data_IF_436170909698
#
_entry.id   IF_436170909698
#
_cell.length_a   1.000
_cell.length_b   1.000
_cell.length_c   1.000
_cell.angle_alpha   90.00
_cell.angle_beta   90.00
_cell.angle_gamma   90.00
#
_symmetry.space_group_name_H-M   'P 1'
#
loop_
_entity.id
_entity.type
_entity.pdbx_description
1 polymer ?
#
# COMPACT_ATOMS: atom_id res chain seq x y z
N UNK A 1 -17.43 -20.81 -34.77
CA UNK A 1 -17.70 -21.05 -33.29
C UNK A 1 -16.07 -20.24 -32.96
N UNK A 2 -16.66 -19.22 -33.17
CA UNK A 2 -15.57 -17.71 -32.25
C UNK A 2 -15.58 -17.73 -30.62
N UNK A 3 -14.65 -18.27 -30.75
CA UNK A 3 -14.43 -18.44 -29.26
C UNK A 3 -13.63 -16.66 -28.97
N UNK A 4 -14.41 -15.52 -28.17
CA UNK A 4 -14.60 -14.43 -27.98
C UNK A 4 -13.59 -14.36 -26.54
N UNK A 5 -12.20 -14.92 -26.33
CA UNK A 5 -11.94 -14.23 -25.14
C UNK A 5 -11.67 -13.19 -25.10
N UNK A 6 -13.24 -12.66 -24.28
CA UNK A 6 -12.94 -11.34 -23.61
C UNK A 6 -12.10 -11.14 -22.42
N UNK A 7 -10.52 -10.95 -22.21
CA UNK A 7 -9.69 -10.61 -21.95
C UNK A 7 -10.32 -9.24 -20.74
N UNK A 8 -11.03 -9.56 -19.89
CA UNK A 8 -11.03 -8.51 -18.83
C UNK A 8 -10.03 -8.33 -18.37
N UNK A 9 -9.77 -7.09 -19.55
CA UNK A 9 -8.60 -6.15 -19.17
C UNK A 9 -8.62 -5.54 -18.12
N UNK A 10 -8.06 -5.57 -17.01
CA UNK A 10 -8.32 -4.78 -15.56
C UNK A 10 -8.10 -3.37 -15.46
N UNK A 11 -9.10 -2.56 -16.08
CA UNK A 11 -8.90 -1.13 -16.78
C UNK A 11 -8.34 -0.85 -15.70
N UNK A 12 -6.40 0.65 -15.95
CA UNK A 12 -5.74 1.02 -15.00
C UNK A 12 -6.66 1.89 -13.95
N UNK A 13 -7.55 2.20 -14.09
CA UNK A 13 -8.83 2.60 -13.53
C UNK A 13 -9.08 1.89 -12.20
N UNK A 14 -9.33 0.60 -12.23
CA UNK A 14 -9.69 -0.42 -11.15
C UNK A 14 -8.00 -0.62 -9.72
N UNK A 15 -7.23 -0.56 -10.60
CA UNK A 15 -6.16 -0.53 -10.13
C UNK A 15 -5.82 0.98 -9.02
N UNK A 16 -6.12 1.95 -9.65
CA UNK A 16 -5.96 3.45 -9.17
C UNK A 16 -7.03 3.45 -8.05
N UNK A 17 -8.29 2.97 -8.41
CA UNK A 17 -9.27 3.38 -7.30
C UNK A 17 -9.07 2.18 -6.20
N UNK A 18 -8.13 0.88 -6.16
CA UNK A 18 -7.66 0.03 -5.56
C UNK A 18 -6.98 0.54 -4.50
N UNK A 19 -5.83 1.27 -5.23
CA UNK A 19 -4.77 2.18 -4.36
C UNK A 19 -5.32 2.91 -3.44
N UNK A 20 -6.08 3.85 -3.98
CA UNK A 20 -6.52 4.94 -2.98
C UNK A 20 -7.28 4.62 -1.57
N UNK A 21 -8.11 3.54 -1.89
CA UNK A 21 -8.96 2.39 -0.77
C UNK A 21 -8.07 2.29 0.03
N UNK A 22 -6.53 1.16 -0.03
CA UNK A 22 -6.04 0.89 0.44
C UNK A 22 -5.28 2.30 1.86
N UNK A 23 -4.69 3.22 0.51
CA UNK A 23 -4.08 4.57 1.63
C UNK A 23 -4.43 4.97 2.84
N UNK A 24 -6.34 4.94 2.12
CA UNK A 24 -6.87 5.67 2.93
C UNK A 24 -7.60 4.91 4.04
N UNK A 25 -7.61 3.90 4.21
CA UNK A 25 -7.51 2.70 5.08
C UNK A 25 -6.71 2.56 5.96
N UNK A 26 -5.53 2.63 5.56
CA UNK A 26 -4.53 2.26 6.35
C UNK A 26 -4.18 3.63 6.97
N UNK A 27 -4.40 4.84 6.56
CA UNK A 27 -4.91 6.27 7.81
C UNK A 27 -5.49 5.99 8.19
N UNK A 28 -6.81 5.90 8.20
CA UNK A 28 -7.56 5.72 9.90
C UNK A 28 -7.02 4.54 10.34
N UNK A 29 -6.58 3.52 9.88
CA UNK A 29 -6.02 2.29 11.21
C UNK A 29 -4.81 2.84 12.02
N UNK A 30 -3.89 3.73 11.07
CA UNK A 30 -2.76 4.52 11.69
C UNK A 30 -3.04 5.70 12.79
N UNK A 31 -4.18 6.31 12.17
CA UNK A 31 -4.98 7.08 13.64
C UNK A 31 -5.24 6.98 14.43
N UNK A 32 -5.78 5.31 14.14
CA UNK A 32 -6.70 4.57 15.34
C UNK A 32 -5.54 3.92 16.26
N UNK A 33 -4.40 3.78 16.16
CA UNK A 33 -3.00 2.66 16.28
C UNK A 33 -2.76 1.64 16.10
N UNK A 34 -4.58 0.83 15.03
CA UNK A 34 -4.14 -0.52 15.24
C UNK A 34 -2.64 -0.37 14.00
N UNK A 35 -1.62 -0.74 13.93
CA UNK A 35 -0.16 -0.62 13.74
C UNK A 35 -0.37 -1.90 12.81
N UNK A 36 -0.92 -3.25 13.38
CA UNK A 36 -1.03 -4.48 12.49
C UNK A 36 -2.13 -4.21 10.85
N UNK A 37 -2.76 -3.49 11.22
CA UNK A 37 -3.67 -3.39 10.08
C UNK A 37 -3.30 -2.21 9.25
N UNK A 38 -2.40 -1.18 9.82
CA UNK A 38 -1.88 -0.19 9.05
C UNK A 38 -0.57 -0.56 7.84
N UNK A 39 -0.23 -1.73 8.22
CA UNK A 39 1.33 -2.11 7.87
C UNK A 39 0.59 -3.16 7.06
N UNK A 40 -0.37 -3.83 7.10
CA UNK A 40 -1.34 -4.65 5.74
C UNK A 40 -1.59 -3.95 4.93
N UNK A 41 -2.48 -3.03 5.02
CA UNK A 41 -3.28 -1.94 4.20
C UNK A 41 -1.72 -1.52 3.07
N UNK A 42 -0.79 -0.66 3.60
CA UNK A 42 -0.31 -0.08 3.15
C UNK A 42 1.09 -1.10 2.31
N UNK A 43 1.32 -2.45 2.87
CA UNK A 43 1.42 -2.72 1.96
C UNK A 43 0.97 -3.65 0.44
N UNK A 44 -0.02 -3.59 0.82
CA UNK A 44 -1.39 -4.09 -0.35
C UNK A 44 -1.27 -2.82 -1.19
N UNK A 45 -1.05 -1.12 -0.86
CA UNK A 45 -0.79 -0.16 -1.57
C UNK A 45 0.60 0.12 -2.06
N UNK A 46 1.40 -0.74 -1.84
CA UNK A 46 2.71 -0.47 -2.31
C UNK A 46 2.54 -1.89 -3.55
N UNK A 47 2.04 -2.61 -3.13
CA UNK A 47 1.96 -3.77 -4.11
C UNK A 47 1.10 -3.47 -5.29
N UNK A 48 0.59 -2.54 -5.49
CA UNK A 48 -0.53 -1.67 -5.85
C UNK A 48 -0.25 -0.59 -7.14
N UNK A 49 0.88 0.26 -6.17
CA UNK A 49 1.27 1.39 -6.65
C UNK A 49 2.22 1.23 -7.89
N UNK A 50 1.86 1.50 -9.32
CA UNK A 50 3.10 1.03 -10.70
C UNK A 50 4.00 2.66 -10.13
N UNK A 51 5.25 2.69 -9.16
CA UNK A 51 6.32 3.30 -9.00
C UNK A 51 6.30 4.75 -8.52
N UNK A 52 5.34 5.67 -8.76
CA UNK A 52 5.55 7.46 -8.83
C UNK A 52 5.10 7.88 -7.55
N UNK A 53 4.27 7.10 -6.73
CA UNK A 53 4.18 7.42 -5.48
C UNK A 53 4.13 6.36 -4.03
N UNK A 54 4.95 5.83 -4.27
CA UNK A 54 5.37 5.38 -3.16
C UNK A 54 5.75 5.40 -1.90
N UNK A 55 6.44 6.32 -2.35
CA UNK A 55 7.68 7.15 -1.12
C UNK A 55 6.53 7.52 0.18
N UNK A 56 5.60 8.19 -0.02
CA UNK A 56 4.23 8.01 0.85
C UNK A 56 4.22 7.07 1.77
N UNK A 57 4.15 5.96 1.30
CA UNK A 57 3.34 4.68 1.50
C UNK A 57 4.51 4.17 2.44
N UNK A 58 5.81 3.93 1.98
CA UNK A 58 7.23 3.77 2.80
C UNK A 58 7.15 4.49 3.87
N UNK A 59 6.86 5.26 3.72
CA UNK A 59 7.16 6.63 5.04
C UNK A 59 5.74 6.05 6.50
N UNK A 60 4.73 6.06 5.69
CA UNK A 60 3.36 5.97 6.19
C UNK A 60 3.91 4.56 7.05
N UNK A 61 3.95 2.97 6.57
CA UNK A 61 4.27 1.92 7.01
C UNK A 61 5.66 1.97 8.06
N UNK A 62 6.36 2.52 7.65
CA UNK A 62 7.13 3.20 8.86
C UNK A 62 7.11 3.31 9.64
N UNK A 63 6.19 4.53 9.80
CA UNK A 63 5.49 4.96 11.34
C UNK A 63 5.42 3.82 11.63
N UNK A 64 3.99 3.23 11.04
CA UNK A 64 3.34 2.11 11.68
C UNK A 64 3.96 1.00 12.27
N UNK A 65 5.63 0.75 11.36
CA UNK A 65 6.39 -0.58 12.51
C UNK A 65 7.36 0.06 13.58
N UNK A 66 7.65 2.06 13.37
CA UNK A 66 7.92 1.76 14.28
C UNK A 66 6.78 2.40 15.43
N UNK A 67 5.66 2.56 15.44
CA UNK A 67 4.54 2.19 16.81
C UNK A 67 4.61 0.73 17.21
N UNK A 68 4.99 -0.58 16.35
CA UNK A 68 5.14 -1.61 17.01
C UNK A 68 6.56 -1.99 17.06
N UNK A 69 7.58 -1.36 17.37
CA UNK A 69 9.09 -1.27 17.71
C UNK A 69 9.77 -2.44 16.87
N UNK A 70 8.94 -2.32 15.77
CA UNK A 70 9.73 -3.33 14.55
C UNK A 70 10.67 -2.61 13.63
N UNK A 71 12.44 -2.14 14.40
CA UNK A 71 13.00 -1.43 14.05
C UNK A 71 13.55 -1.66 12.57
N UNK A 72 14.04 -2.78 12.82
CA UNK A 72 14.48 -3.09 11.57
C UNK A 72 13.38 -3.03 10.11
N UNK A 73 12.35 -3.83 10.34
CA UNK A 73 11.64 -3.44 9.15
C UNK A 73 11.25 -2.19 9.02
N UNK A 74 11.16 -1.20 9.82
CA UNK A 74 11.30 0.48 9.58
C UNK A 74 12.05 0.65 9.27
N UNK A 75 13.09 0.82 9.47
CA UNK A 75 14.80 0.93 9.01
C UNK A 75 14.65 0.62 7.46
N UNK A 76 14.04 -0.58 6.77
CA UNK A 76 14.27 -1.21 5.46
C UNK A 76 13.13 -0.16 4.87
N UNK A 77 11.80 0.46 5.57
CA UNK A 77 11.02 1.18 4.98
C UNK A 77 11.70 2.62 4.41
N UNK A 78 12.34 3.33 5.57
CA UNK A 78 12.83 4.51 5.64
C UNK A 78 14.50 4.36 4.54
N UNK A 79 14.87 3.24 4.26
CA UNK A 79 15.38 3.19 2.82
C UNK A 79 14.96 3.18 1.50
N UNK A 80 13.90 2.69 1.33
CA UNK A 80 13.21 2.95 -0.02
C UNK A 80 12.51 4.57 -0.10
N UNK A 81 12.32 5.40 0.87
CA UNK A 81 11.88 6.88 0.82
C UNK A 81 12.92 7.86 0.40
N UNK A 82 13.13 8.56 -1.30
CA UNK A 82 14.19 8.84 -1.93
C UNK A 82 14.02 10.31 -1.81
#
# INVERSE_FOLDING_TARGET
MDMSDEATTPSCRDWSIGNALFTSSGDAALAAMYHDKAIELYSSAIDLSSSSSTDTMFEKRCRARLGKMLWEDALLDAQKVR
#
